data_IF_390480669627
#
_entry.id   IF_390480669627
#
_cell.length_a   1.000
_cell.length_b   1.000
_cell.length_c   1.000
_cell.angle_alpha   90.00
_cell.angle_beta   90.00
_cell.angle_gamma   90.00
#
_symmetry.space_group_name_H-M   'P 1'
#
loop_
_entity.id
_entity.type
_entity.pdbx_description
1 polymer ?
#
# COMPACT_ATOMS: atom_id res chain seq x y z
N UNK A 1 9.10 8.57 4.54
CA UNK A 1 9.65 7.65 3.82
C UNK A 1 8.32 6.73 3.43
N UNK A 2 8.54 6.42 1.82
CA UNK A 2 7.41 5.57 1.47
C UNK A 2 8.72 4.37 0.67
N UNK A 3 8.35 3.48 0.97
CA UNK A 3 8.94 1.94 -0.25
C UNK A 3 8.83 2.15 -1.27
N UNK A 4 7.67 2.36 -2.18
CA UNK A 4 7.17 1.96 -3.59
C UNK A 4 5.58 3.16 -3.93
N UNK A 5 5.92 3.29 -5.40
CA UNK A 5 5.03 4.19 -5.55
C UNK A 5 3.36 3.94 -5.60
N UNK A 6 2.95 3.16 -5.10
CA UNK A 6 1.44 2.57 -4.86
C UNK A 6 0.96 3.18 -3.46
N UNK A 7 1.55 3.47 -2.61
CA UNK A 7 1.77 3.48 -1.63
C UNK A 7 2.21 5.04 -1.27
N UNK A 8 2.85 5.31 -2.11
CA UNK A 8 3.35 7.27 -2.17
C UNK A 8 2.33 8.47 -2.44
N UNK A 9 1.25 8.29 -3.81
CA UNK A 9 0.45 8.91 -4.01
C UNK A 9 -0.17 9.12 -2.73
N UNK A 10 -1.07 7.71 -2.26
CA UNK A 10 -2.21 7.77 -1.26
C UNK A 10 -1.26 8.70 0.23
N UNK A 11 -0.04 8.37 0.43
CA UNK A 11 0.72 8.93 1.98
C UNK A 11 0.61 10.63 1.41
N UNK A 12 1.07 10.97 0.08
CA UNK A 12 0.97 12.39 -0.28
C UNK A 12 0.07 12.94 0.04
N UNK A 13 -1.05 12.08 -0.58
CA UNK A 13 -2.73 12.76 -0.45
C UNK A 13 -2.88 13.24 0.93
N UNK A 14 -2.76 11.99 1.75
CA UNK A 14 -3.11 11.93 3.30
C UNK A 14 -2.59 13.14 3.75
N UNK A 15 -0.62 13.70 3.77
CA UNK A 15 -0.44 13.88 4.56
C UNK A 15 0.03 15.63 3.96
N UNK A 16 -0.65 15.83 2.89
CA UNK A 16 -0.87 17.11 1.98
C UNK A 16 0.40 18.54 2.04
N UNK A 17 0.11 19.48 2.78
CA UNK A 17 1.23 20.83 2.89
C UNK A 17 1.79 20.20 4.14
N UNK A 18 1.79 19.42 5.03
CA UNK A 18 1.84 19.44 6.38
C UNK A 18 2.79 18.13 6.24
N UNK A 19 3.11 17.23 5.45
CA UNK A 19 4.20 16.19 5.37
C UNK A 19 4.74 16.33 3.94
N UNK A 20 5.82 16.01 4.20
CA UNK A 20 6.87 15.65 2.75
C UNK A 20 7.15 14.69 2.69
N UNK A 21 6.72 14.19 1.54
CA UNK A 21 6.67 12.60 1.35
C UNK A 21 8.15 12.44 0.26
N UNK A 22 8.81 11.01 0.55
CA UNK A 22 9.74 11.01 -0.15
C UNK A 22 9.38 9.37 -0.50
N UNK A 23 9.11 8.89 -1.95
CA UNK A 23 8.76 7.23 -2.59
C UNK A 23 10.24 7.20 -3.06
N UNK A 24 10.94 5.61 -2.80
CA UNK A 24 12.37 5.08 -2.95
C UNK A 24 11.96 4.82 -4.67
N UNK A 25 11.04 4.00 -4.70
CA UNK A 25 10.51 3.23 -6.26
C UNK A 25 9.45 4.21 -6.48
N UNK A 26 9.64 5.22 -7.17
CA UNK A 26 8.65 6.19 -7.95
C UNK A 26 8.15 5.68 -8.97
N UNK A 27 9.02 4.86 -9.37
CA UNK A 27 8.16 3.84 -11.04
C UNK A 27 8.32 2.76 -11.24
N UNK A 28 7.36 2.28 -12.16
CA UNK A 28 7.39 0.67 -12.08
C UNK A 28 8.58 0.11 -13.15
N UNK A 29 9.31 0.77 -13.14
CA UNK A 29 10.50 0.52 -13.25
C UNK A 29 12.02 -0.95 -13.24
N UNK A 30 11.55 -1.01 -11.86
CA UNK A 30 12.31 -1.51 -11.32
C UNK A 30 10.98 -3.00 -9.81
N UNK A 31 11.44 -4.18 -10.34
CA UNK A 31 10.83 -4.93 -9.58
C UNK A 31 10.98 -4.64 -7.93
N UNK A 32 10.19 -4.41 -6.98
CA UNK A 32 10.80 -4.04 -5.52
C UNK A 32 11.05 -5.36 -5.11
N UNK A 33 11.04 -6.34 -5.63
CA UNK A 33 11.07 -7.66 -4.82
C UNK A 33 12.82 -8.37 -5.16
N UNK A 34 13.05 -7.47 -6.15
CA UNK A 34 14.84 -7.58 -6.60
C UNK A 34 16.03 -6.45 -5.95
N UNK A 35 14.91 -5.32 -5.88
CA UNK A 35 15.88 -4.05 -5.49
C UNK A 35 16.63 -4.42 -4.48
N UNK A 36 18.02 -3.68 -4.42
CA UNK A 36 19.09 -4.14 -3.85
C UNK A 36 18.67 -2.33 -3.25
N UNK A 37 18.72 -1.96 -2.09
CA UNK A 37 18.75 -0.14 -1.30
C UNK A 37 20.56 0.22 -2.16
N UNK A 38 21.12 1.25 -2.38
CA UNK A 38 22.31 2.09 -2.38
C UNK A 38 22.23 2.64 -0.52
N UNK A 39 23.34 3.04 -0.40
CA UNK A 39 23.79 4.01 1.01
C UNK A 39 23.11 5.16 0.79
N UNK A 40 22.37 5.59 -0.36
CA UNK A 40 21.89 7.15 -0.78
C UNK A 40 20.61 6.57 -0.10
N UNK A 41 20.04 5.35 -0.66
CA UNK A 41 18.64 5.31 0.17
C UNK A 41 18.47 4.95 1.44
N UNK A 42 19.98 4.42 2.56
CA UNK A 42 19.68 4.33 3.45
C UNK A 42 19.84 5.63 4.26
N UNK A 43 20.34 6.75 3.88
CA UNK A 43 20.64 7.91 3.94
C UNK A 43 19.14 8.96 4.11
N UNK A 44 18.66 9.00 2.78
CA UNK A 44 17.07 9.24 2.88
C UNK A 44 15.79 8.85 3.79
N UNK A 45 16.19 7.62 4.47
CA UNK A 45 15.57 6.86 5.99
C UNK A 45 15.85 7.30 6.97
N UNK A 46 17.28 7.95 7.05
CA UNK A 46 17.61 8.93 8.12
C UNK A 46 16.70 9.96 8.60
N UNK A 47 16.45 9.94 10.02
CA UNK A 47 15.47 11.32 10.35
C UNK A 47 13.90 11.12 9.59
N UNK A 48 13.62 10.49 8.86
CA UNK A 48 12.30 9.90 8.37
C UNK A 48 11.78 9.96 9.83
N UNK A 49 10.26 10.79 9.86
CA UNK A 49 9.17 10.77 10.55
C UNK A 49 8.21 9.33 10.76
N UNK A 50 8.08 9.07 9.47
CA UNK A 50 6.97 7.79 9.66
C UNK A 50 7.69 7.08 7.90
N UNK A 51 7.90 5.87 8.31
CA UNK A 51 7.97 5.01 7.34
C UNK A 51 6.85 4.48 6.63
N UNK A 52 6.20 3.85 5.52
CA UNK A 52 5.13 3.18 4.94
C UNK A 52 5.86 2.39 3.96
N UNK A 53 5.30 0.80 3.88
CA UNK A 53 6.39 -0.04 3.24
C UNK A 53 4.78 -1.11 2.86
N UNK A 54 4.81 -1.75 1.98
CA UNK A 54 3.91 -2.58 1.42
C UNK A 54 4.32 -3.86 2.09
N UNK A 55 4.72 -4.39 2.67
CA UNK A 55 5.24 -5.72 3.67
C UNK A 55 4.55 -7.13 2.63
N UNK A 56 4.70 -8.33 3.23
CA UNK A 56 4.27 -9.67 2.59
C UNK A 56 5.24 -9.90 1.62
N UNK A 57 6.26 -9.90 1.83
CA UNK A 57 7.89 -10.15 1.12
C UNK A 57 7.71 -8.95 -0.19
N UNK A 58 7.14 -8.51 -0.35
CA UNK A 58 7.37 -7.07 -1.55
C UNK A 58 8.83 -6.42 -1.88
N UNK A 59 9.08 -5.35 -0.29
CA UNK A 59 9.55 -5.02 -0.07
C UNK A 59 10.42 -5.07 0.96
N UNK A 60 11.36 -5.82 0.91
CA UNK A 60 11.81 -6.71 2.09
C UNK A 60 13.16 -5.72 3.29
N UNK A 61 13.61 -5.34 1.58
CA UNK A 61 14.76 -4.36 1.98
C UNK A 61 14.29 -3.05 2.80
N UNK A 62 13.21 -2.14 2.38
CA UNK A 62 12.60 -0.81 3.00
C UNK A 62 12.29 -1.15 4.32
N UNK A 63 12.19 -2.51 4.81
CA UNK A 63 11.71 -2.62 6.69
C UNK A 63 12.85 -3.30 6.75
N UNK A 64 14.13 -3.22 6.27
CA UNK A 64 15.52 -3.76 6.72
C UNK A 64 16.14 -2.21 6.90
N UNK A 65 16.09 -1.48 6.03
CA UNK A 65 16.45 0.42 5.96
C UNK A 65 15.11 0.80 7.20
N UNK A 66 14.42 1.04 7.42
CA UNK A 66 13.55 1.29 8.62
C UNK A 66 14.16 0.87 9.74
N UNK A 67 14.75 -0.46 10.00
CA UNK A 67 14.98 -0.73 11.23
C UNK A 67 16.33 -0.34 11.40
N UNK A 68 16.88 -0.23 10.56
CA UNK A 68 18.68 0.38 10.90
C UNK A 68 18.59 1.65 10.51
N UNK A 69 18.05 2.75 10.23
CA UNK A 69 18.17 3.75 9.42
C UNK A 69 17.13 4.76 9.82
N UNK A 70 15.73 4.28 10.77
CA UNK A 70 14.85 4.85 10.89
C UNK A 70 14.37 4.28 12.59
N UNK A 71 14.93 3.76 13.02
CA UNK A 71 14.80 2.91 14.30
C UNK A 71 14.01 3.27 15.07
N UNK A 72 13.93 4.42 15.49
CA UNK A 72 12.49 5.46 16.18
C UNK A 72 11.50 5.52 15.54
N UNK A 73 11.37 5.60 14.15
CA UNK A 73 10.12 6.07 13.55
C UNK A 73 9.03 5.02 13.59
N UNK A 74 7.71 5.23 13.49
CA UNK A 74 6.80 4.49 13.11
C UNK A 74 7.08 3.60 12.14
N UNK A 75 6.53 2.80 11.62
CA UNK A 75 6.35 1.88 10.54
C UNK A 75 5.06 1.63 10.69
N UNK A 76 4.36 1.90 9.17
CA UNK A 76 3.29 1.36 8.72
C UNK A 76 3.37 0.18 7.41
N UNK A 77 3.30 -1.10 7.88
CA UNK A 77 3.14 -1.90 6.85
C UNK A 77 1.54 -2.22 6.66
N UNK A 78 1.53 -2.54 4.56
CA UNK A 78 0.26 -2.50 4.81
C UNK A 78 -0.31 -3.99 4.47
N UNK A 79 1.00 -4.94 4.81
CA UNK A 79 0.53 -6.20 4.83
C UNK A 79 0.33 -6.45 6.82
N UNK A 80 0.51 -5.53 7.81
CA UNK A 80 0.17 -5.56 8.60
C UNK A 80 -0.94 -5.48 9.16
N UNK A 81 -1.11 -4.25 8.53
CA UNK A 81 -2.94 -3.98 8.50
C UNK A 81 -3.38 -4.70 8.06
N UNK A 82 -3.14 -5.24 6.88
CA UNK A 82 -4.40 -6.09 6.65
C UNK A 82 -4.15 -7.71 7.27
N UNK A 83 -3.49 -7.62 8.08
CA UNK A 83 -2.84 -8.95 8.47
C UNK A 83 -2.45 -10.32 7.88
N UNK A 84 -2.32 -9.64 6.28
CA UNK A 84 -1.55 -10.71 5.56
C UNK A 84 -0.17 -11.01 5.57
N UNK A 85 0.36 -12.59 5.84
CA UNK A 85 0.89 -13.06 6.27
C UNK A 85 2.87 -12.89 4.77
N UNK A 86 3.39 -12.86 5.57
CA UNK A 86 5.05 -13.15 5.10
C UNK A 86 5.21 -14.30 2.92
N UNK A 87 4.84 -13.96 2.29
CA UNK A 87 4.79 -14.99 0.91
C UNK A 87 3.50 -15.05 0.77
N UNK A 88 2.91 -14.61 1.13
CA UNK A 88 1.30 -14.06 0.31
C UNK A 88 0.90 -12.87 -0.59
N UNK A 89 0.28 -13.38 -1.00
CA UNK A 89 -0.39 -12.25 -2.43
C UNK A 89 -0.01 -10.84 -1.75
N UNK A 90 1.14 -10.38 -2.72
CA UNK A 90 1.60 -8.85 -2.22
C UNK A 90 0.95 -7.71 -2.69
N UNK A 91 -0.20 -7.98 -3.48
CA UNK A 91 -0.63 -6.90 -4.63
C UNK A 91 -1.64 -5.94 -3.91
N UNK A 92 -0.87 -5.91 -2.35
CA UNK A 92 -2.85 -5.22 -1.13
C UNK A 92 -3.16 -4.06 -1.67
N UNK A 93 -2.63 -3.19 -2.65
CA UNK A 93 -2.71 -1.94 -3.43
C UNK A 93 -4.24 -1.63 -4.08
N UNK A 94 -4.47 -3.32 -4.76
CA UNK A 94 -5.41 -3.72 -5.42
C UNK A 94 -6.97 -4.24 -4.65
N UNK A 95 -6.81 -4.02 -3.50
CA UNK A 95 -7.86 -4.44 -2.79
C UNK A 95 -8.56 -3.04 -1.67
N UNK A 96 -10.16 -2.61 -2.40
CA UNK A 96 -10.08 -1.50 -1.45
C UNK A 96 -10.30 -1.30 -0.04
N UNK A 97 -10.47 -2.54 0.52
CA UNK A 97 -10.47 -2.49 2.02
C UNK A 97 -8.95 -2.18 2.60
N UNK A 98 -8.33 -3.14 1.70
CA UNK A 98 -6.53 -2.88 2.07
C UNK A 98 -6.10 -1.23 2.20
N UNK A 99 -6.57 -0.72 0.95
CA UNK A 99 -6.03 1.24 1.03
C UNK A 99 -6.64 2.01 1.80
N UNK A 100 -7.92 1.91 1.92
CA UNK A 100 -8.56 1.87 3.14
C UNK A 100 -7.98 1.99 4.35
N UNK A 101 -7.65 0.95 5.27
CA UNK A 101 -7.42 0.60 6.16
C UNK A 101 -5.81 1.14 6.44
N UNK A 102 -4.90 0.77 5.29
CA UNK A 102 -3.77 1.93 5.47
C UNK A 102 -4.05 3.27 5.54
N UNK A 103 -4.48 3.74 4.48
CA UNK A 103 -5.24 5.06 4.53
C UNK A 103 -5.04 5.51 6.33
N UNK A 104 -5.87 4.96 7.02
CA UNK A 104 -6.40 4.69 8.52
C UNK A 104 -5.07 4.72 9.07
N UNK A 105 -4.49 3.91 9.33
CA UNK A 105 -3.02 3.39 9.65
C UNK A 105 -2.33 5.03 9.34
N UNK A 106 -1.99 5.29 8.31
CA UNK A 106 -1.42 6.46 8.16
C UNK A 106 -1.65 7.69 8.75
N UNK A 107 -3.16 7.82 8.32
CA UNK A 107 -3.58 9.16 9.10
C UNK A 107 -3.50 9.45 10.86
N UNK A 108 -3.59 8.12 11.81
CA UNK A 108 -3.25 7.90 12.96
C UNK A 108 -1.62 8.15 13.36
N UNK A 109 -0.84 7.91 12.74
CA UNK A 109 0.24 7.89 13.06
C UNK A 109 1.39 9.58 12.16
N UNK A 110 0.52 10.16 11.27
CA UNK A 110 0.95 11.32 11.40
C UNK A 110 -0.03 12.50 12.69
N UNK A 111 -0.89 12.12 12.60
CA UNK A 111 -1.77 12.83 13.79
C UNK A 111 -1.72 12.64 15.21
N UNK A 112 -0.32 11.55 15.52
CA UNK A 112 0.32 11.13 16.31
C UNK A 112 1.94 11.86 16.51
N UNK A 113 2.24 11.93 14.94
CA UNK A 113 3.82 12.80 14.80
C UNK A 113 3.55 14.11 15.29
N UNK A 114 2.36 14.70 14.57
CA UNK A 114 2.44 16.23 14.29
C UNK A 114 1.05 16.51 15.07
N UNK A 115 0.49 15.95 16.29
CA UNK A 115 -0.99 16.54 17.30
C UNK A 115 -1.58 17.94 16.73
N UNK A 116 -0.72 19.23 16.35
CA UNK A 116 -1.61 20.36 16.27
C UNK A 116 -2.18 20.27 14.85
N UNK A 117 -1.67 19.28 13.77
CA UNK A 117 -2.21 18.86 12.82
C UNK A 117 -2.63 18.11 12.40
N UNK A 118 -3.39 17.09 13.80
CA UNK A 118 -4.66 16.15 13.38
C UNK A 118 -6.24 16.66 12.83
N UNK A 119 -6.16 17.82 12.87
CA UNK A 119 -7.49 18.07 11.92
C UNK A 119 -7.73 17.81 10.45
N UNK A 120 -6.26 18.34 10.41
CA UNK A 120 -5.85 18.46 9.05
C UNK A 120 -5.98 17.26 7.96
N UNK A 121 -5.24 16.27 9.07
CA UNK A 121 -4.83 15.19 8.44
C UNK A 121 -6.03 14.31 7.68
N UNK A 122 -7.18 14.61 9.09
CA UNK A 122 -8.15 13.94 9.63
C UNK A 122 -9.14 14.44 8.21
N UNK A 123 -9.39 15.41 7.74
CA UNK A 123 -10.12 16.18 6.64
C UNK A 123 -9.48 15.85 5.52
N UNK A 124 -8.04 15.28 5.10
CA UNK A 124 -7.49 14.78 4.24
C UNK A 124 -8.08 13.72 4.24
N UNK A 125 -8.00 12.64 5.46
CA UNK A 125 -8.62 11.47 5.16
C UNK A 125 -10.00 11.31 4.44
N UNK A 126 -11.08 12.57 5.09
CA UNK A 126 -12.44 12.37 4.39
C UNK A 126 -12.33 12.73 3.01
N UNK A 127 -11.27 13.34 2.64
CA UNK A 127 -11.06 13.98 1.67
C UNK A 127 -10.69 12.70 0.83
N UNK A 128 -9.88 12.50 0.88
CA UNK A 128 -9.45 10.52 0.19
C UNK A 128 -10.71 9.49 0.15
N UNK A 129 -11.33 9.43 0.82
CA UNK A 129 -12.53 8.69 0.87
C UNK A 129 -13.49 9.33 -0.21
N UNK A 130 -13.29 10.42 0.02
CA UNK A 130 -15.07 11.43 -1.30
C UNK A 130 -14.20 10.98 -2.87
N UNK A 131 -12.80 11.12 -2.87
CA UNK A 131 -11.98 11.28 -4.16
C UNK A 131 -12.35 9.81 -4.85
N UNK A 132 -11.91 8.24 -3.96
CA UNK A 132 -12.03 7.00 -4.04
C UNK A 132 -13.62 6.51 -4.17
N UNK A 133 -14.73 7.26 -3.56
CA UNK A 133 -15.78 6.91 -3.66
C UNK A 133 -16.48 6.45 -4.98
N UNK A 134 -16.17 6.94 -6.06
CA UNK A 134 -16.53 6.52 -7.45
C UNK A 134 -16.00 5.29 -7.53
N UNK A 135 -14.85 5.23 -6.96
CA UNK A 135 -14.06 4.01 -7.86
C UNK A 135 -14.48 2.70 -7.08
N UNK A 136 -15.37 3.05 -5.49
CA UNK A 136 -15.58 1.43 -4.68
C UNK A 136 -16.68 1.86 -4.80
N UNK A 137 -17.94 2.50 -5.67
CA UNK A 137 -19.28 2.44 -5.76
C UNK A 137 -18.82 1.67 -7.56
N UNK A 138 -18.08 1.67 -8.33
CA UNK A 138 -17.92 1.27 -9.76
C UNK A 138 -17.42 -0.31 -9.39
N UNK A 139 -17.08 -0.62 -8.51
CA UNK A 139 -16.72 -1.92 -7.89
C UNK A 139 -17.80 -2.82 -7.71
N UNK A 140 -18.78 -1.69 -6.54
CA UNK A 140 -19.92 -2.69 -6.12
C UNK A 140 -20.84 -3.00 -7.58
N UNK A 141 -21.05 -1.91 -8.55
CA UNK A 141 -22.05 -1.50 -9.51
C UNK A 141 -21.62 -3.35 -10.56
N UNK A 142 -20.37 -3.62 -10.56
CA UNK A 142 -19.80 -3.84 -11.42
C UNK A 142 -19.78 -5.91 -10.43
N UNK A 143 -19.57 -5.86 -9.54
CA UNK A 143 -20.01 -7.23 -8.43
C UNK A 143 -21.36 -7.32 -8.64
N UNK A 144 -22.02 -6.61 -8.72
CA UNK A 144 -23.79 -6.93 -8.54
C UNK A 144 -23.97 -7.59 -10.42
N UNK A 145 -23.08 -7.21 -11.37
CA UNK A 145 -23.31 -7.93 -12.71
C UNK A 145 -22.33 -9.35 -12.77
N UNK A 146 -21.44 -8.95 -12.12
CA UNK A 146 -20.20 -10.07 -12.65
C UNK A 146 -19.84 -11.51 -11.61
N UNK A 147 -20.54 -11.04 -10.34
CA UNK A 147 -20.46 -12.20 -9.38
C UNK A 147 -20.59 -13.69 -9.78
N UNK A 148 -19.40 -14.22 -9.41
CA UNK A 148 -19.44 -15.96 -9.92
C UNK A 148 -19.10 -15.77 -11.42
N UNK A 149 -18.87 -15.03 -11.78
CA UNK A 149 -18.12 -15.42 -13.19
C UNK A 149 -16.43 -15.88 -13.09
N UNK A 150 -16.21 -16.45 -13.73
CA UNK A 150 -14.72 -17.35 -13.97
C UNK A 150 -13.99 -16.19 -14.55
N UNK A 151 -12.75 -16.15 -13.99
CA UNK A 151 -11.66 -15.69 -14.75
C UNK A 151 -10.12 -16.28 -14.65
N UNK A 152 -9.36 -16.17 -15.51
CA UNK A 152 -7.89 -17.08 -15.68
C UNK A 152 -7.02 -16.22 -15.46
N UNK A 153 -5.58 -15.92 -14.51
CA UNK A 153 -4.57 -15.00 -15.02
C UNK A 153 -3.27 -16.03 -14.58
N UNK A 154 -2.26 -15.47 -15.28
CA UNK A 154 -0.96 -15.86 -15.05
C UNK A 154 -0.46 -15.60 -13.94
N UNK A 155 -0.80 -14.67 -13.25
CA UNK A 155 0.29 -14.08 -12.27
C UNK A 155 -1.31 -13.79 -11.10
N UNK A 156 -0.73 -13.41 -9.98
CA UNK A 156 -1.35 -13.16 -8.74
C UNK A 156 -2.20 -11.75 -8.11
N UNK A 157 -1.48 -10.80 -9.54
CA UNK A 157 -1.65 -9.42 -9.72
C UNK A 157 -3.39 -9.04 -9.14
N UNK A 158 -3.93 -9.74 -10.30
CA UNK A 158 -5.59 -9.32 -10.25
C UNK A 158 -6.21 -9.95 -9.11
N UNK A 159 -5.46 -11.05 -8.56
CA UNK A 159 -6.48 -11.67 -7.22
C UNK A 159 -7.56 -10.96 -6.21
N UNK A 160 -6.81 -9.99 -5.98
CA UNK A 160 -7.33 -9.01 -4.63
C UNK A 160 -8.61 -8.14 -5.51
N UNK A 161 -8.98 -7.68 -6.79
CA UNK A 161 -9.41 -6.69 -7.33
C UNK A 161 -10.49 -7.80 -8.13
N UNK A 162 -9.91 -9.13 -8.19
CA UNK A 162 -11.26 -10.28 -8.62
C UNK A 162 -12.09 -10.45 -7.40
N UNK A 163 -11.74 -10.62 -5.95
CA UNK A 163 -11.97 -11.17 -5.04
C UNK A 163 -12.99 -9.78 -4.99
N UNK A 164 -12.67 -8.65 -4.93
CA UNK A 164 -13.60 -7.35 -4.49
C UNK A 164 -15.05 -7.24 -5.52
N UNK A 165 -14.75 -7.75 -6.39
CA UNK A 165 -15.61 -8.22 -8.13
C UNK A 165 -16.42 -9.38 -7.60
N UNK A 166 -16.07 -10.37 -6.79
CA UNK A 166 -16.83 -10.92 -6.94
C UNK A 166 -16.71 -12.51 -7.39
N UNK A 167 -15.59 -12.59 -8.01
CA UNK A 167 -15.15 -13.22 -9.82
C UNK A 167 -14.50 -14.84 -8.75
N UNK A 168 -14.28 -15.64 -9.99
CA UNK A 168 -14.13 -17.07 -9.35
C UNK A 168 -12.66 -17.08 -10.47
N UNK A 169 -11.75 -17.38 -9.56
CA UNK A 169 -10.19 -17.94 -10.17
C UNK A 169 -10.85 -19.48 -10.51
N UNK A 170 -10.61 -19.68 -12.06
CA UNK A 170 -10.20 -20.79 -12.72
C UNK A 170 -8.56 -20.88 -13.31
N UNK A 171 -8.18 -20.19 -12.84
CA UNK A 171 -6.73 -20.67 -13.19
C UNK A 171 -6.25 -22.07 -12.66
N UNK A 172 -5.82 -22.96 -13.59
CA UNK A 172 -5.31 -24.24 -13.38
C UNK A 172 -3.81 -24.31 -12.01
N UNK A 173 -4.27 -24.94 -11.36
CA UNK A 173 -3.07 -25.27 -10.31
C UNK A 173 -1.21 -25.36 -10.53
N UNK A 174 -0.80 -24.43 -10.10
CA UNK A 174 0.47 -24.37 -10.65
C UNK A 174 1.21 -22.99 -12.03
N UNK A 175 -0.26 -22.91 -12.49
CA UNK A 175 -0.16 -22.05 -13.54
C UNK A 175 -0.25 -20.40 -13.33
N UNK A 176 -0.43 -19.91 -12.14
CA UNK A 176 -0.50 -18.70 -11.53
C UNK A 176 0.70 -18.68 -10.38
N UNK A 177 1.70 -17.64 -11.28
CA UNK A 177 2.64 -17.09 -10.31
C UNK A 177 2.71 -16.15 -9.35
N UNK A 178 3.02 -16.13 -7.85
CA UNK A 178 3.11 -15.06 -7.47
C UNK A 178 4.52 -14.25 -7.76
N UNK A 179 4.58 -13.14 -8.07
CA UNK A 179 5.54 -12.02 -8.92
C UNK A 179 5.73 -11.43 -7.84
#
# INVERSE_FOLDING_TARGET
MVSVDQWGDIVSELGGACATVKTVLASSSVDPHDYEPSPADAADFTGAKLVVVNGAGYDSWASKLAASSASGSPLVSAASVTKTPDGANPHLWYLPSAVSAVADAVTSELSKIDPPAADYFGQHRAQFTTTTAPYVNLIGKIKAEAAGKSYAATETVFDYQAQALGLVNKTPLGYQRAS
#
